data_IF_186820950542
#
_entry.id   IF_186820950542
#
_cell.length_a   1.000
_cell.length_b   1.000
_cell.length_c   1.000
_cell.angle_alpha   90.00
_cell.angle_beta   90.00
_cell.angle_gamma   90.00
#
_symmetry.space_group_name_H-M   'P 1'
#
loop_
_entity.id
_entity.type
_entity.pdbx_description
1 polymer ?
#
# COMPACT_ATOMS: atom_id res chain seq x y z
N UNK A 1 -16.64 38.30 17.84
CA UNK A 1 -15.44 37.82 18.93
C UNK A 1 -14.03 37.43 18.41
N UNK A 2 -13.48 38.62 19.23
CA UNK A 2 -12.28 38.14 19.38
C UNK A 2 -11.06 37.15 19.20
N UNK A 3 -10.41 36.07 18.21
CA UNK A 3 -10.14 34.68 18.59
C UNK A 3 -8.66 34.82 19.26
N UNK A 4 -8.15 36.12 19.24
CA UNK A 4 -7.14 36.56 19.24
C UNK A 4 -6.54 37.75 20.20
N UNK A 5 -6.38 37.78 21.51
CA UNK A 5 -5.87 39.00 22.32
C UNK A 5 -4.34 38.85 22.54
N UNK A 6 -3.85 40.14 22.27
CA UNK A 6 -2.65 40.17 22.53
C UNK A 6 -2.11 40.16 24.25
N UNK A 7 -1.68 39.52 24.23
CA UNK A 7 -0.91 38.86 25.83
C UNK A 7 -0.59 40.21 26.30
N UNK A 8 -1.29 40.49 27.47
CA UNK A 8 -0.58 41.69 27.94
C UNK A 8 1.23 41.88 28.36
N UNK A 9 1.79 40.93 27.99
CA UNK A 9 2.86 41.00 27.88
C UNK A 9 4.11 40.48 26.58
N UNK A 10 5.04 41.61 26.36
CA UNK A 10 6.00 40.88 25.47
C UNK A 10 6.65 40.23 26.03
N UNK A 11 6.99 38.93 26.53
CA UNK A 11 8.07 38.19 27.26
C UNK A 11 9.30 38.38 26.39
N UNK A 12 10.08 38.47 26.95
CA UNK A 12 11.75 38.90 26.57
C UNK A 12 12.18 36.98 25.44
N UNK A 13 11.95 37.16 24.43
CA UNK A 13 12.78 35.76 24.20
C UNK A 13 13.81 35.06 24.41
N UNK A 14 14.74 35.38 24.90
CA UNK A 14 15.75 34.78 25.91
C UNK A 14 15.99 33.32 24.73
N UNK A 15 16.28 32.51 25.84
CA UNK A 15 17.13 31.37 25.32
C UNK A 15 15.90 30.36 24.84
N UNK A 16 14.31 30.71 24.51
CA UNK A 16 13.73 30.07 24.07
C UNK A 16 13.17 29.60 22.63
N UNK A 17 13.59 31.16 22.07
CA UNK A 17 13.55 31.65 20.34
C UNK A 17 14.99 31.66 19.78
N UNK A 18 15.21 30.81 19.22
CA UNK A 18 16.58 30.69 18.36
C UNK A 18 16.59 30.87 16.58
N UNK A 19 17.00 31.76 16.60
CA UNK A 19 16.97 32.04 14.64
C UNK A 19 18.52 31.52 14.29
N UNK A 20 18.43 30.42 12.78
CA UNK A 20 19.05 29.96 12.58
C UNK A 20 19.26 30.19 10.58
N UNK A 21 20.44 30.88 10.39
CA UNK A 21 20.50 30.91 8.88
C UNK A 21 21.85 29.43 8.33
N UNK A 22 21.21 28.75 6.81
CA UNK A 22 21.52 27.78 7.08
C UNK A 22 22.07 28.05 5.24
N UNK A 23 22.81 27.28 4.70
CA UNK A 23 23.70 27.59 2.88
C UNK A 23 22.72 27.36 2.37
N UNK A 24 22.10 25.67 2.56
CA UNK A 24 21.05 25.66 1.88
C UNK A 24 19.62 24.61 2.85
N UNK A 25 18.82 24.07 1.93
CA UNK A 25 18.09 23.05 2.68
C UNK A 25 18.27 22.09 3.59
N UNK A 26 19.56 21.54 2.80
CA UNK A 26 20.01 19.92 3.56
C UNK A 26 20.40 20.34 4.76
N UNK A 27 21.51 21.89 4.62
CA UNK A 27 21.75 22.42 6.10
C UNK A 27 20.77 23.13 7.31
N UNK A 28 19.94 22.81 6.32
CA UNK A 28 18.80 23.91 7.47
C UNK A 28 18.19 22.62 8.03
N UNK A 29 17.62 21.89 7.35
CA UNK A 29 17.03 20.48 7.92
C UNK A 29 17.93 19.44 9.08
N UNK A 30 19.59 19.65 8.75
CA UNK A 30 20.66 18.65 9.48
C UNK A 30 20.71 19.78 10.98
N UNK A 31 20.59 21.20 10.77
CA UNK A 31 20.80 21.71 11.46
C UNK A 31 19.35 21.71 12.71
N UNK A 32 17.79 21.76 12.20
CA UNK A 32 16.57 21.50 12.98
C UNK A 32 16.66 20.44 13.78
N UNK A 33 17.23 19.21 12.97
CA UNK A 33 16.82 17.60 13.78
C UNK A 33 18.31 17.49 14.45
N UNK A 34 18.92 18.20 14.39
CA UNK A 34 20.54 18.07 15.42
C UNK A 34 19.97 18.86 17.00
N UNK A 35 19.06 19.72 16.57
CA UNK A 35 18.41 21.04 17.52
C UNK A 35 17.48 20.05 18.17
N UNK A 36 16.51 19.24 17.72
CA UNK A 36 15.41 18.28 18.26
C UNK A 36 16.36 17.78 18.83
N UNK A 37 17.33 16.46 18.52
CA UNK A 37 17.70 15.65 18.81
C UNK A 37 18.11 16.05 20.51
N UNK A 38 18.72 17.21 20.85
CA UNK A 38 19.03 18.02 21.46
C UNK A 38 18.16 17.87 22.50
N UNK A 39 17.09 18.62 22.24
CA UNK A 39 16.08 18.56 22.84
C UNK A 39 15.60 16.85 23.68
N UNK A 40 15.42 16.20 22.94
CA UNK A 40 15.07 14.60 23.20
C UNK A 40 16.22 14.41 24.37
N UNK A 41 17.59 14.20 23.84
CA UNK A 41 18.53 13.79 24.72
C UNK A 41 18.96 14.54 25.92
N UNK A 42 18.89 15.72 25.82
CA UNK A 42 19.76 17.23 27.13
C UNK A 42 18.50 16.99 27.75
N UNK A 43 17.21 17.46 27.48
CA UNK A 43 16.04 17.78 27.91
C UNK A 43 15.06 17.07 28.66
N UNK A 44 14.93 15.76 27.56
CA UNK A 44 14.15 15.14 28.07
C UNK A 44 12.95 15.07 27.32
N UNK A 45 12.70 15.73 26.55
CA UNK A 45 11.25 15.95 25.87
C UNK A 45 11.10 14.85 24.66
N UNK A 46 10.00 14.28 25.12
CA UNK A 46 9.53 13.19 23.83
C UNK A 46 9.48 13.31 22.60
N UNK A 47 9.77 12.37 21.91
CA UNK A 47 9.74 12.87 20.22
C UNK A 47 8.37 13.24 19.56
N UNK A 48 7.17 12.62 20.81
CA UNK A 48 5.84 13.47 20.37
C UNK A 48 5.54 14.54 20.94
N UNK A 49 5.97 14.90 21.64
CA UNK A 49 6.22 16.27 22.50
C UNK A 49 7.09 17.58 21.22
N UNK A 50 7.38 17.04 20.44
CA UNK A 50 7.99 17.82 19.47
C UNK A 50 7.46 17.64 17.73
N UNK A 51 7.56 18.95 17.45
CA UNK A 51 7.49 19.20 15.83
C UNK A 51 8.67 20.04 15.31
N UNK A 52 8.56 19.72 13.67
CA UNK A 52 9.52 19.92 12.95
C UNK A 52 7.82 20.45 11.64
N UNK A 53 7.88 21.94 11.47
CA UNK A 53 7.12 22.44 10.35
C UNK A 53 7.86 23.27 9.45
N UNK A 54 7.01 23.16 8.43
CA UNK A 54 7.63 24.27 7.26
C UNK A 54 6.10 24.59 6.42
N UNK A 55 6.19 25.40 5.70
CA UNK A 55 5.02 26.24 5.02
C UNK A 55 4.47 24.98 4.04
N UNK A 56 5.73 24.46 3.22
CA UNK A 56 5.07 23.33 2.45
C UNK A 56 6.19 22.48 2.60
N UNK A 57 6.21 20.82 3.03
CA UNK A 57 6.92 20.27 3.17
C UNK A 57 7.26 19.29 1.83
N UNK A 58 6.88 19.04 0.84
CA UNK A 58 7.01 18.83 -0.54
C UNK A 58 8.68 19.11 -0.80
N UNK A 59 9.75 20.57 -0.78
CA UNK A 59 10.76 20.44 -0.84
C UNK A 59 11.55 19.63 0.27
N UNK A 60 10.83 19.00 1.14
CA UNK A 60 12.30 18.89 2.31
C UNK A 60 11.86 17.32 2.39
N UNK A 61 10.78 16.69 2.27
CA UNK A 61 10.20 15.50 2.30
C UNK A 61 11.73 14.31 2.83
N UNK A 62 11.97 14.21 1.39
CA UNK A 62 12.88 13.33 1.29
C UNK A 62 14.43 13.85 2.36
N UNK A 63 14.62 14.99 2.33
CA UNK A 63 16.29 15.41 3.18
C UNK A 63 15.43 14.88 4.41
N UNK A 64 14.33 15.07 5.10
CA UNK A 64 14.17 15.08 6.25
C UNK A 64 13.99 13.52 7.13
N UNK A 65 13.50 12.97 5.83
CA UNK A 65 13.52 11.15 6.10
C UNK A 65 14.88 10.76 6.00
N UNK A 66 15.82 11.05 5.07
CA UNK A 66 17.21 10.72 5.28
C UNK A 66 18.33 11.72 6.40
N UNK A 67 17.66 12.56 6.59
CA UNK A 67 18.22 13.31 7.90
C UNK A 67 17.95 12.36 8.91
N UNK A 68 16.49 12.46 9.04
CA UNK A 68 16.46 11.52 10.52
C UNK A 68 16.71 10.05 10.69
N UNK A 69 16.76 9.85 9.10
CA UNK A 69 17.37 8.17 9.85
C UNK A 69 19.20 8.23 9.62
N UNK A 70 19.64 8.90 9.35
CA UNK A 70 20.71 9.40 9.29
C UNK A 70 21.15 9.42 11.41
N UNK A 71 20.33 10.38 11.87
CA UNK A 71 20.51 10.65 13.26
C UNK A 71 19.80 9.71 14.56
N UNK A 72 19.13 8.53 13.83
CA UNK A 72 18.60 7.64 14.62
C UNK A 72 17.16 8.42 15.08
N UNK A 73 16.71 9.20 14.11
CA UNK A 73 15.56 9.89 14.96
C UNK A 73 14.07 9.49 14.12
N UNK A 74 13.04 9.07 15.16
CA UNK A 74 11.98 8.52 14.72
C UNK A 74 11.06 9.86 14.27
N UNK A 75 10.54 9.85 12.98
CA UNK A 75 10.01 10.96 12.55
C UNK A 75 8.44 10.24 11.50
N UNK A 76 7.48 11.30 11.72
CA UNK A 76 6.25 10.92 11.44
C UNK A 76 5.48 12.24 10.59
N UNK A 77 5.54 12.27 8.91
CA UNK A 77 4.95 13.10 8.30
C UNK A 77 3.15 13.04 8.47
N UNK A 78 2.82 13.82 9.32
CA UNK A 78 1.57 14.46 8.76
C UNK A 78 1.00 14.47 7.09
N UNK A 79 -0.21 13.79 7.39
CA UNK A 79 -1.16 14.85 5.58
C UNK A 79 -0.84 13.10 5.37
N UNK A 80 -2.06 13.31 4.05
CA UNK A 80 -2.82 11.85 3.94
C UNK A 80 -1.08 11.19 2.95
N UNK A 81 -1.37 10.17 2.89
CA UNK A 81 -0.03 9.38 1.54
C UNK A 81 -1.04 8.80 0.69
N UNK A 82 -0.81 9.14 -1.09
CA UNK A 82 -0.99 8.66 -1.59
C UNK A 82 -1.97 6.87 -1.55
N UNK A 83 -2.76 6.30 -1.74
CA UNK A 83 -2.98 5.06 -1.32
C UNK A 83 -2.61 3.71 -2.29
N UNK A 84 -2.40 4.51 -3.76
CA UNK A 84 -1.46 3.67 -4.75
C UNK A 84 -0.26 3.55 -4.63
N UNK A 85 0.19 4.91 -3.74
CA UNK A 85 1.89 4.60 -3.44
C UNK A 85 2.17 3.81 -2.16
N UNK A 86 1.30 2.99 -1.67
CA UNK A 86 1.28 1.68 -0.48
C UNK A 86 1.69 0.50 -1.50
N UNK A 87 2.93 -0.40 -0.87
CA UNK A 87 3.14 -1.50 -1.65
C UNK A 87 2.32 -2.61 -1.58
N UNK A 88 1.34 -2.53 -0.40
CA UNK A 88 0.51 -4.07 -0.63
C UNK A 88 -0.77 -3.67 -1.57
N UNK A 89 -0.97 -2.37 -1.11
CA UNK A 89 -2.30 -2.07 -2.23
C UNK A 89 -1.85 -2.25 -3.49
N UNK A 90 -0.88 -1.67 -4.29
CA UNK A 90 0.03 -1.81 -5.17
C UNK A 90 0.19 -3.56 -5.67
N UNK A 91 0.84 -3.73 -4.95
CA UNK A 91 0.83 -5.71 -5.13
C UNK A 91 -0.65 -6.00 -5.46
N UNK A 92 -1.80 -5.82 -4.99
CA UNK A 92 -3.36 -6.10 -4.96
C UNK A 92 -3.75 -5.47 -6.12
N UNK A 93 -3.43 -4.49 -6.62
CA UNK A 93 -3.70 -4.30 -8.27
C UNK A 93 -3.20 -4.83 -9.07
N UNK A 94 -1.88 -4.83 -9.45
CA UNK A 94 -0.86 -5.59 -10.24
C UNK A 94 -1.16 -7.06 -10.25
N UNK A 95 -1.75 -7.63 -8.93
CA UNK A 95 -2.76 -9.13 -8.64
C UNK A 95 -3.61 -8.90 -9.87
N UNK A 96 -4.70 -8.00 -9.37
CA UNK A 96 -5.70 -8.34 -10.73
C UNK A 96 -5.91 -7.96 -11.80
N UNK A 97 -4.90 -7.01 -12.04
CA UNK A 97 -4.48 -6.73 -13.64
C UNK A 97 -3.86 -7.67 -14.47
N UNK A 98 -3.89 -8.85 -13.41
CA UNK A 98 -3.15 -9.93 -14.45
C UNK A 98 -4.49 -10.91 -14.91
N UNK A 99 -5.84 -10.74 -14.53
CA UNK A 99 -6.33 -11.10 -14.87
C UNK A 99 -8.08 -10.40 -15.68
N UNK A 100 -7.29 -9.43 -16.22
CA UNK A 100 -8.00 -8.33 -16.81
C UNK A 100 -7.64 -9.46 -18.50
N UNK A 101 -8.95 -8.81 -19.04
CA UNK A 101 -8.83 -10.07 -20.77
C UNK A 101 -7.53 -9.44 -21.48
N UNK A 102 -7.06 -10.50 -21.99
CA UNK A 102 -5.38 -10.20 -23.14
C UNK A 102 -6.31 -9.26 -24.84
N UNK A 103 -5.08 -8.44 -24.76
CA UNK A 103 -5.32 -7.73 -26.29
C UNK A 103 -6.08 -8.41 -27.61
N UNK A 104 -6.06 -9.75 -27.33
CA UNK A 104 -7.46 -10.34 -28.58
C UNK A 104 -8.40 -10.56 -27.64
N UNK A 105 -8.87 -10.21 -26.78
CA UNK A 105 -10.09 -10.55 -26.29
C UNK A 105 -10.70 -11.62 -25.62
N UNK A 106 -9.82 -12.98 -26.17
CA UNK A 106 -9.28 -14.72 -25.47
C UNK A 106 -8.75 -14.83 -24.30
N UNK A 107 -9.22 -14.97 -23.37
CA UNK A 107 -8.04 -15.36 -22.20
C UNK A 107 -7.82 -13.97 -21.19
N UNK A 108 -7.01 -14.48 -19.84
CA UNK A 108 -6.23 -13.79 -19.19
C UNK A 108 -5.37 -13.32 -19.58
N UNK A 109 -4.88 -12.11 -19.15
CA UNK A 109 -3.51 -11.83 -19.63
C UNK A 109 -2.02 -12.32 -18.99
N UNK A 110 -2.07 -12.55 -18.06
CA UNK A 110 -1.03 -13.29 -17.17
C UNK A 110 -0.01 -12.90 -17.53
N UNK A 111 0.97 -11.94 -17.91
CA UNK A 111 2.04 -11.10 -18.10
C UNK A 111 3.16 -12.23 -16.96
N UNK A 112 4.27 -12.73 -17.93
CA UNK A 112 5.14 -13.60 -17.18
C UNK A 112 5.80 -12.88 -15.59
N UNK A 113 6.36 -11.35 -16.09
CA UNK A 113 7.32 -11.03 -14.80
C UNK A 113 6.26 -11.00 -13.70
N UNK A 114 5.03 -10.24 -14.04
CA UNK A 114 4.05 -9.74 -12.83
C UNK A 114 3.29 -11.09 -12.48
N UNK A 115 3.04 -12.13 -12.81
CA UNK A 115 2.27 -13.67 -12.70
C UNK A 115 3.59 -13.92 -11.96
N UNK A 116 5.05 -14.16 -12.14
CA UNK A 116 6.06 -14.54 -10.89
C UNK A 116 6.07 -13.58 -9.88
N UNK A 117 5.91 -11.86 -9.78
CA UNK A 117 6.14 -10.99 -8.83
C UNK A 117 5.26 -11.66 -8.07
N UNK A 118 3.62 -11.93 -8.44
CA UNK A 118 2.53 -11.65 -7.62
C UNK A 118 2.85 -13.30 -6.82
N UNK A 119 3.96 -14.24 -7.37
CA UNK A 119 3.97 -15.24 -6.15
C UNK A 119 4.83 -15.23 -5.46
N UNK A 120 5.93 -14.58 -5.74
CA UNK A 120 6.67 -13.56 -4.71
C UNK A 120 6.35 -13.03 -3.80
N UNK A 121 5.07 -12.03 -3.74
CA UNK A 121 4.74 -11.13 -3.07
C UNK A 121 4.65 -11.53 -1.50
N UNK A 122 4.96 -10.44 -0.48
CA UNK A 122 5.10 -10.58 0.90
C UNK A 122 4.15 -10.43 1.25
N UNK A 123 2.96 -9.66 0.34
CA UNK A 123 1.40 -9.56 0.83
C UNK A 123 0.35 -10.80 0.69
N UNK A 124 0.63 -11.74 -0.02
CA UNK A 124 -0.04 -12.37 -0.19
C UNK A 124 0.05 -13.94 0.29
N UNK A 125 -0.40 -14.65 1.45
CA UNK A 125 -0.54 -16.31 1.94
C UNK A 125 -1.33 -16.94 0.75
N UNK A 126 -0.27 -17.47 -0.14
CA UNK A 126 -0.91 -18.91 -1.09
C UNK A 126 -0.61 -20.05 -0.56
N UNK A 127 0.07 -20.28 0.91
CA UNK A 127 0.17 -21.58 1.37
C UNK A 127 -1.15 -22.45 1.50
N UNK A 128 -1.18 -23.83 1.64
CA UNK A 128 -1.81 -25.17 1.88
C UNK A 128 -3.12 -24.49 2.87
N UNK A 129 -4.09 -24.94 2.46
CA UNK A 129 -5.50 -24.40 3.08
C UNK A 129 -6.68 -25.36 1.94
N UNK A 130 -8.09 -25.85 2.70
CA UNK A 130 -9.36 -26.16 2.00
C UNK A 130 -9.42 -25.19 0.68
N UNK A 131 -9.16 -25.16 -0.21
CA UNK A 131 -9.57 -24.15 -1.86
C UNK A 131 -8.51 -22.94 -1.96
N UNK A 132 -7.58 -23.33 -1.10
CA UNK A 132 -6.16 -22.15 -1.98
C UNK A 132 -5.24 -22.96 -2.95
N UNK A 133 -4.58 -22.22 -3.38
CA UNK A 133 -3.84 -22.43 -4.50
C UNK A 133 -2.00 -23.64 -4.55
N UNK A 134 -1.79 -23.54 -2.63
CA UNK A 134 -0.87 -24.26 -2.09
C UNK A 134 0.56 -24.44 -2.63
N UNK A 135 0.95 -23.15 -3.06
CA UNK A 135 2.19 -22.75 -3.37
C UNK A 135 2.81 -23.39 -2.74
N UNK A 136 4.26 -23.66 -2.86
CA UNK A 136 5.18 -23.53 -1.97
C UNK A 136 6.24 -22.54 -2.13
N UNK A 137 7.25 -22.66 -0.96
CA UNK A 137 8.98 -21.81 -1.63
C UNK A 137 9.58 -22.55 -1.92
N UNK A 138 10.03 -22.15 -3.31
CA UNK A 138 10.54 -21.55 -4.44
C UNK A 138 9.90 -22.38 -5.95
N UNK A 139 8.11 -22.44 -5.65
CA UNK A 139 7.31 -22.23 -6.85
C UNK A 139 7.44 -21.29 -7.70
N UNK A 140 7.61 -19.79 -7.13
CA UNK A 140 7.95 -19.07 -8.30
C UNK A 140 9.15 -18.95 -8.93
N UNK A 141 10.05 -19.56 -8.38
CA UNK A 141 11.32 -19.52 -9.01
C UNK A 141 11.34 -20.79 -10.11
N UNK A 142 10.78 -22.14 -9.93
CA UNK A 142 10.37 -22.69 -10.64
C UNK A 142 9.02 -22.59 -12.02
N UNK A 143 8.26 -21.70 -11.64
CA UNK A 143 7.14 -20.98 -12.85
C UNK A 143 8.40 -20.26 -13.48
N UNK A 144 9.40 -19.22 -12.74
CA UNK A 144 9.89 -18.34 -13.57
C UNK A 144 11.12 -19.21 -14.97
N UNK A 145 11.72 -20.41 -14.02
CA UNK A 145 12.07 -21.57 -15.37
C UNK A 145 11.13 -22.01 -16.66
N UNK A 146 10.38 -22.65 -16.01
CA UNK A 146 9.18 -23.01 -16.86
C UNK A 146 8.75 -21.77 -18.41
N UNK A 147 8.53 -20.85 -17.58
CA UNK A 147 8.43 -19.79 -18.54
C UNK A 147 9.51 -19.24 -19.33
N UNK A 148 10.48 -19.29 -18.88
CA UNK A 148 12.19 -18.86 -19.66
C UNK A 148 12.01 -20.26 -21.00
N UNK A 149 12.12 -21.41 -20.04
CA UNK A 149 12.82 -22.77 -21.18
C UNK A 149 11.47 -22.87 -22.15
N UNK A 150 10.13 -22.34 -21.62
CA UNK A 150 9.39 -22.38 -23.15
C UNK A 150 8.69 -20.93 -23.60
N UNK A 151 9.32 -20.08 -23.44
CA UNK A 151 9.54 -18.98 -23.88
C UNK A 151 7.95 -17.87 -23.57
N UNK A 152 7.59 -18.27 -22.49
CA UNK A 152 6.48 -17.41 -22.13
C UNK A 152 6.32 -16.04 -22.05
N UNK A 153 5.46 -15.37 -22.46
CA UNK A 153 5.70 -14.02 -22.70
C UNK A 153 4.40 -12.98 -21.57
N UNK A 154 3.10 -13.72 -22.10
CA UNK A 154 2.01 -13.62 -21.56
C UNK A 154 0.87 -14.40 -22.03
N UNK A 155 -0.61 -14.68 -20.96
CA UNK A 155 -1.61 -15.28 -21.87
C UNK A 155 -1.88 -16.57 -21.18
N UNK A 156 -2.75 -16.98 -20.50
CA UNK A 156 -3.19 -18.06 -20.21
C UNK A 156 -3.17 -19.37 -20.83
N UNK A 157 -3.31 -18.90 -22.38
CA UNK A 157 -2.86 -20.16 -23.22
C UNK A 157 -1.60 -20.59 -23.29
N UNK A 158 -0.77 -19.33 -23.70
CA UNK A 158 0.38 -20.06 -23.18
C UNK A 158 0.66 -20.30 -21.98
N UNK A 159 0.74 -19.88 -20.93
CA UNK A 159 1.30 -20.94 -19.56
C UNK A 159 0.71 -22.17 -19.83
N UNK A 160 -0.81 -22.50 -20.22
CA UNK A 160 -1.03 -24.21 -20.59
C UNK A 160 0.00 -24.68 -21.70
N UNK A 161 -0.13 -24.07 -22.62
CA UNK A 161 1.07 -25.13 -23.56
C UNK A 161 2.62 -25.44 -23.11
N UNK A 162 2.93 -24.04 -21.91
CA UNK A 162 4.43 -24.24 -21.51
C UNK A 162 4.24 -25.78 -20.48
N UNK A 163 3.17 -25.52 -19.52
CA UNK A 163 3.25 -26.56 -18.67
C UNK A 163 2.84 -28.40 -19.44
N UNK A 164 1.97 -28.28 -20.70
CA UNK A 164 1.90 -29.24 -21.14
C UNK A 164 3.06 -29.84 -21.59
N UNK A 165 4.05 -29.20 -22.55
CA UNK A 165 5.40 -28.86 -22.93
C UNK A 165 6.46 -29.52 -21.75
N UNK A 166 6.28 -29.07 -20.79
CA UNK A 166 7.04 -29.25 -19.26
C UNK A 166 6.61 -30.79 -19.29
N UNK A 167 5.49 -31.36 -19.19
CA UNK A 167 5.22 -32.51 -18.46
C UNK A 167 5.47 -33.38 -19.08
N UNK A 168 5.17 -33.13 -20.73
CA UNK A 168 6.27 -33.93 -21.67
C UNK A 168 7.35 -34.29 -21.57
N UNK A 169 8.42 -33.50 -21.44
CA UNK A 169 9.53 -33.31 -21.47
C UNK A 169 10.12 -34.07 -20.30
N UNK A 170 9.06 -33.96 -18.82
CA UNK A 170 10.00 -34.70 -17.77
C UNK A 170 8.94 -36.22 -17.94
N UNK A 171 8.32 -36.44 -18.40
CA UNK A 171 8.01 -37.79 -18.63
C UNK A 171 9.32 -38.40 -19.48
N UNK A 172 9.78 -38.23 -20.32
CA UNK A 172 10.70 -38.40 -21.39
C UNK A 172 11.93 -38.27 -20.51
N UNK A 173 12.41 -37.32 -19.94
CA UNK A 173 13.38 -37.49 -18.87
C UNK A 173 13.26 -38.42 -17.40
N UNK A 174 12.30 -38.69 -16.95
CA UNK A 174 11.72 -39.83 -16.22
C UNK A 174 12.30 -41.31 -16.94
N UNK A 175 11.48 -41.29 -17.55
CA UNK A 175 11.91 -42.88 -18.32
C UNK A 175 13.21 -43.29 -18.83
N UNK A 176 14.30 -41.90 -19.38
CA UNK A 176 15.56 -42.29 -18.81
C UNK A 176 16.28 -42.17 -17.76
N UNK A 177 15.70 -41.84 -16.71
CA UNK A 177 16.80 -41.56 -15.38
C UNK A 177 17.23 -42.46 -14.62
N UNK A 178 18.56 -42.56 -14.06
CA UNK A 178 18.62 -43.37 -12.84
C UNK A 178 17.45 -43.39 -11.77
N UNK A 179 17.59 -44.89 -11.45
CA UNK A 179 16.58 -45.15 -10.70
C UNK A 179 16.90 -43.88 -9.24
N UNK A 180 18.07 -43.57 -9.19
CA UNK A 180 18.38 -42.72 -7.60
C UNK A 180 18.17 -41.21 -8.31
N UNK A 181 17.84 -40.66 -9.28
CA UNK A 181 17.75 -39.47 -10.41
C UNK A 181 16.28 -39.31 -10.33
N UNK A 182 15.94 -40.26 -10.11
CA UNK A 182 14.20 -40.41 -9.99
C UNK A 182 13.32 -40.06 -8.80
N UNK A 183 14.28 -39.76 -7.82
CA UNK A 183 13.18 -39.37 -6.39
C UNK A 183 13.07 -37.85 -6.48
N UNK A 184 14.36 -36.70 -7.50
CA UNK A 184 13.97 -35.81 -7.02
C UNK A 184 13.20 -35.16 -7.67
N UNK A 185 12.83 -35.65 -8.67
CA UNK A 185 11.29 -35.15 -9.82
C UNK A 185 10.11 -35.02 -8.95
N UNK A 186 9.65 -35.51 -7.68
CA UNK A 186 8.51 -35.58 -7.01
C UNK A 186 7.68 -34.59 -6.11
N UNK A 187 8.70 -33.24 -6.58
CA UNK A 187 7.85 -31.76 -6.37
C UNK A 187 7.64 -31.11 -7.73
N UNK A 188 7.80 -31.63 -8.80
CA UNK A 188 7.48 -30.57 -10.05
C UNK A 188 6.05 -30.93 -10.94
N UNK A 189 5.39 -32.46 -10.53
CA UNK A 189 4.42 -32.18 -10.94
C UNK A 189 3.12 -32.19 -10.47
N UNK A 190 3.14 -31.46 -9.29
CA UNK A 190 1.89 -30.57 -9.07
C UNK A 190 2.60 -29.01 -9.65
N UNK A 191 3.51 -28.26 -9.71
CA UNK A 191 3.58 -26.85 -10.21
C UNK A 191 2.24 -26.73 -10.93
N UNK A 192 1.92 -27.54 -12.11
CA UNK A 192 0.80 -27.10 -13.16
C UNK A 192 -0.27 -27.00 -12.81
N UNK A 193 -0.08 -27.86 -11.47
CA UNK A 193 -1.77 -28.24 -10.83
C UNK A 193 -1.80 -27.12 -10.12
N UNK A 194 -0.83 -26.52 -9.03
CA UNK A 194 -1.04 -25.77 -8.18
C UNK A 194 -1.33 -24.25 -9.48
N UNK A 195 -0.69 -23.80 -10.46
CA UNK A 195 -0.96 -22.88 -11.07
C UNK A 195 -2.62 -23.23 -11.78
N UNK A 196 -2.90 -24.53 -11.98
CA UNK A 196 -4.46 -23.74 -12.84
C UNK A 196 -5.23 -23.35 -11.17
N UNK A 197 -5.17 -24.05 -10.15
CA UNK A 197 -5.58 -23.73 -8.43
C UNK A 197 -5.62 -22.07 -8.37
N UNK A 198 -3.94 -21.98 -9.00
CA UNK A 198 -4.06 -20.54 -9.06
C UNK A 198 -4.87 -19.47 -9.59
N UNK A 199 -4.82 -19.58 -10.64
CA UNK A 199 -5.94 -18.96 -12.13
C UNK A 199 -7.65 -19.83 -11.44
N UNK A 200 -8.13 -20.58 -10.93
CA UNK A 200 -9.45 -20.76 -10.36
C UNK A 200 -9.70 -19.85 -9.02
N UNK A 201 -8.65 -19.81 -8.15
CA UNK A 201 -8.91 -19.41 -7.09
C UNK A 201 -9.15 -17.73 -7.25
N UNK A 202 -8.04 -17.16 -8.09
CA UNK A 202 -8.56 -15.79 -9.08
C UNK A 202 -9.17 -15.32 -9.83
N UNK A 203 -9.28 -16.02 -10.29
CA UNK A 203 -10.68 -16.08 -11.78
C UNK A 203 -12.01 -15.27 -11.05
N UNK A 204 -12.71 -13.73 -11.62
CA UNK A 204 -13.59 -13.49 -10.82
C UNK A 204 -14.68 -14.16 -10.52
N UNK A 205 -15.55 -13.88 -9.89
CA UNK A 205 -17.30 -14.70 -10.30
C UNK A 205 -17.97 -14.27 -11.39
N UNK A 206 -18.45 -15.87 -12.22
CA UNK A 206 -18.89 -15.41 -13.69
C UNK A 206 -20.42 -14.72 -13.22
N UNK A 207 -20.85 -15.31 -12.06
CA UNK A 207 -22.23 -14.30 -11.97
C UNK A 207 -22.60 -13.00 -11.47
N UNK A 208 -20.97 -12.36 -10.85
CA UNK A 208 -20.93 -10.85 -10.66
C UNK A 208 -21.50 -9.96 -12.00
N UNK A 209 -22.55 -9.29 -11.52
CA UNK A 209 -22.85 -8.42 -12.15
C UNK A 209 -22.92 -6.78 -11.88
N UNK A 210 -22.55 -6.76 -10.91
CA UNK A 210 -22.41 -5.31 -10.43
C UNK A 210 -21.24 -4.99 -9.26
N UNK A 211 -20.83 -3.89 -9.20
CA UNK A 211 -20.04 -3.66 -8.07
C UNK A 211 -19.76 -4.38 -6.83
N UNK A 212 -20.85 -4.47 -6.46
CA UNK A 212 -21.20 -4.83 -5.12
C UNK A 212 -20.78 -6.38 -5.17
N UNK A 213 -21.25 -7.04 -6.12
CA UNK A 213 -20.58 -8.83 -6.17
C UNK A 213 -19.27 -8.42 -6.63
N UNK A 214 -18.25 -7.61 -7.39
CA UNK A 214 -16.81 -7.99 -7.11
C UNK A 214 -16.35 -7.47 -5.68
N UNK A 215 -16.79 -6.03 -5.03
CA UNK A 215 -16.33 -6.14 -4.09
C UNK A 215 -16.49 -6.52 -2.26
N UNK A 216 -17.71 -7.41 -2.48
CA UNK A 216 -17.62 -8.86 -1.65
C UNK A 216 -16.54 -9.33 -2.37
N UNK A 217 -16.41 -9.88 -2.90
CA UNK A 217 -15.67 -10.90 -3.81
C UNK A 217 -13.74 -10.57 -3.17
N UNK A 218 -13.80 -9.66 -3.35
CA UNK A 218 -12.84 -8.96 -3.34
C UNK A 218 -11.89 -8.40 -1.75
N UNK A 219 -13.15 -8.51 -1.47
CA UNK A 219 -12.70 -8.17 0.49
C UNK A 219 -12.80 -9.83 0.96
N UNK A 220 -13.48 -10.23 0.57
CA UNK A 220 -13.26 -12.09 0.79
C UNK A 220 -12.02 -12.39 0.33
N UNK A 221 -11.35 -12.16 -0.54
CA UNK A 221 -10.02 -12.33 -1.20
C UNK A 221 -8.88 -11.57 -0.25
N UNK A 222 -9.47 -10.34 0.50
CA UNK A 222 -8.33 -9.93 1.07
C UNK A 222 -8.39 -10.45 2.51
N UNK A 223 -9.24 -10.62 3.27
CA UNK A 223 -9.58 -11.59 4.40
C UNK A 223 -10.22 -10.31 5.22
N UNK A 224 -10.81 -11.29 6.47
CA UNK A 224 -12.06 -10.24 7.44
C UNK A 224 -10.67 -9.32 8.40
N UNK A 225 -11.05 -8.29 8.37
CA UNK A 225 -10.67 -7.00 9.59
C UNK A 225 -11.42 -7.33 10.87
N UNK A 226 -10.84 -7.65 11.37
CA UNK A 226 -11.25 -8.05 13.38
C UNK A 226 -12.06 -6.76 13.69
N UNK A 227 -11.75 -5.36 12.87
CA UNK A 227 -12.58 -4.28 13.54
C UNK A 227 -13.41 -3.56 12.74
N UNK A 228 -13.88 -4.00 11.21
CA UNK A 228 -14.83 -4.16 10.21
C UNK A 228 -15.49 -5.99 9.69
N UNK A 229 -16.32 -6.05 11.00
CA UNK A 229 -17.13 -6.84 10.79
C UNK A 229 -18.58 -6.82 9.33
N UNK A 230 -18.03 -7.43 8.28
CA UNK A 230 -18.98 -7.98 7.58
C UNK A 230 -20.01 -9.10 8.54
N UNK A 231 -20.96 -9.07 8.11
CA UNK A 231 -22.00 -9.88 8.64
C UNK A 231 -21.52 -11.09 8.96
N UNK A 232 -21.12 -12.11 10.05
CA UNK A 232 -20.06 -12.75 9.91
C UNK A 232 -20.88 -14.23 9.68
N UNK A 233 -22.11 -14.24 9.42
CA UNK A 233 -22.92 -15.09 9.31
C UNK A 233 -23.10 -15.16 7.37
N UNK A 234 -22.86 -14.11 6.83
CA UNK A 234 -22.87 -13.78 5.50
C UNK A 234 -22.21 -15.06 5.10
N UNK A 235 -22.60 -15.49 3.77
CA UNK A 235 -21.54 -16.78 2.54
C UNK A 235 -20.49 -15.89 2.53
N UNK A 236 -19.34 -16.63 2.43
CA UNK A 236 -18.36 -16.08 1.59
C UNK A 236 -18.60 -16.35 0.19
N UNK A 237 -18.50 -15.40 -0.46
CA UNK A 237 -18.00 -14.88 -2.30
C UNK A 237 -16.97 -15.99 -2.48
N UNK A 238 -15.72 -15.53 -2.04
CA UNK A 238 -14.35 -16.22 -2.63
C UNK A 238 -14.30 -18.06 -1.54
N UNK A 239 -13.44 -18.43 -2.57
CA UNK A 239 -13.38 -19.43 -2.32
C UNK A 239 -12.05 -19.96 -1.29
N UNK A 240 -11.14 -18.77 -1.34
CA UNK A 240 -10.11 -18.66 -0.86
C UNK A 240 -9.73 -17.24 -0.55
N UNK A 241 -8.74 -16.52 0.95
CA UNK A 241 -8.22 -15.48 0.88
C UNK A 241 -6.58 -15.42 1.38
N UNK A 242 -6.59 -14.51 0.41
CA UNK A 242 -4.66 -14.33 0.79
C UNK A 242 -4.26 -13.79 1.83
N UNK A 243 -5.04 -13.62 2.97
CA UNK A 243 -4.55 -13.56 4.39
C UNK A 243 -3.92 -11.87 4.62
N UNK A 244 -3.83 -11.33 3.72
CA UNK A 244 -3.19 -9.90 3.96
C UNK A 244 -2.84 -9.05 5.08
N UNK A 245 -3.72 -9.34 6.05
CA UNK A 245 -3.31 -8.94 7.33
C UNK A 245 -3.10 -9.75 8.20
N UNK A 246 -2.98 -10.97 7.94
CA UNK A 246 -2.08 -11.53 8.59
C UNK A 246 -0.38 -11.80 8.14
N UNK A 247 -0.16 -11.73 6.22
CA UNK A 247 0.77 -11.37 6.45
C UNK A 247 1.34 -10.28 6.33
N UNK A 248 0.70 -9.23 6.56
CA UNK A 248 1.16 -7.78 7.12
C UNK A 248 1.94 -7.50 9.11
N UNK A 249 0.26 -8.26 9.41
CA UNK A 249 1.13 -8.83 10.72
C UNK A 249 2.47 -9.24 11.01
N UNK A 250 2.63 -9.73 10.11
CA UNK A 250 3.77 -11.08 10.52
C UNK A 250 3.89 -12.33 11.29
N UNK A 251 2.13 -12.90 11.50
CA UNK A 251 1.93 -14.19 11.68
C UNK A 251 3.03 -15.12 11.50
N UNK A 252 3.98 -15.20 11.54
CA UNK A 252 4.70 -16.78 11.54
C UNK A 252 4.06 -17.61 12.27
N UNK A 253 3.97 -18.84 11.73
CA UNK A 253 3.46 -20.08 12.60
C UNK A 253 3.89 -20.33 14.47
N UNK A 254 4.98 -19.28 13.92
CA UNK A 254 5.41 -19.39 15.68
C UNK A 254 5.47 -18.19 16.73
N UNK A 255 4.05 -17.44 16.42
CA UNK A 255 4.11 -16.20 17.33
C UNK A 255 4.89 -15.14 18.25
N UNK A 256 5.96 -15.47 17.47
CA UNK A 256 7.11 -14.15 18.40
C UNK A 256 6.46 -12.67 17.71
N UNK A 257 7.01 -12.02 18.52
CA UNK A 257 7.07 -10.40 18.09
C UNK A 257 7.93 -10.08 17.09
N UNK A 258 7.54 -9.03 15.50
CA UNK A 258 8.32 -8.54 14.96
C UNK A 258 9.15 -7.35 15.55
N UNK A 259 10.65 -7.23 14.86
CA UNK A 259 11.13 -6.10 15.41
C UNK A 259 11.10 -4.56 14.94
N UNK A 260 10.84 -3.58 16.25
CA UNK A 260 10.60 -2.65 16.08
C UNK A 260 10.66 -1.63 14.42
N UNK A 261 11.39 -1.98 13.70
CA UNK A 261 11.85 -1.52 12.38
C UNK A 261 10.73 -2.13 11.04
N UNK A 262 9.85 -3.25 11.46
CA UNK A 262 8.82 -3.72 11.02
C UNK A 262 7.37 -3.36 11.42
N UNK A 263 7.30 -2.69 12.73
CA UNK A 263 6.26 -2.40 13.24
C UNK A 263 5.50 -0.69 12.39
N UNK A 264 6.30 0.05 12.06
CA UNK A 264 6.23 1.00 11.38
C UNK A 264 5.50 0.97 9.73
N UNK A 265 6.23 -0.29 9.18
CA UNK A 265 5.83 -0.46 7.84
C UNK A 265 4.47 -1.51 8.30
N UNK A 266 3.99 -2.27 9.20
CA UNK A 266 3.04 -2.91 9.59
C UNK A 266 1.77 -2.52 9.58
N UNK A 267 1.93 -0.85 10.58
CA UNK A 267 1.18 0.41 10.97
C UNK A 267 0.71 0.86 9.17
N UNK A 268 1.58 1.54 8.50
CA UNK A 268 1.54 1.84 7.36
C UNK A 268 0.43 1.18 6.23
N UNK A 269 1.04 -0.29 6.20
CA UNK A 269 0.33 -0.90 5.52
C UNK A 269 -1.47 -1.53 5.71
N UNK A 270 -1.68 -1.65 6.97
CA UNK A 270 -2.70 -2.04 7.56
C UNK A 270 -3.65 -0.94 7.49
N UNK A 271 -3.18 0.52 7.77
CA UNK A 271 -4.06 1.63 7.52
C UNK A 271 -4.29 2.11 5.52
N UNK A 272 -3.33 1.43 4.95
CA UNK A 272 -3.52 1.59 4.17
C UNK A 272 -5.09 0.24 3.49
N UNK A 273 -4.97 -0.71 4.01
CA UNK A 273 -5.40 -1.44 3.54
C UNK A 273 -7.13 -1.56 4.15
N UNK A 274 -7.38 -0.89 5.50
CA UNK A 274 -8.37 -0.14 5.65
C UNK A 274 -9.00 1.14 4.78
N UNK A 275 -8.26 1.82 4.35
CA UNK A 275 -8.39 3.08 3.38
C UNK A 275 -8.91 2.46 2.22
N UNK A 276 -8.39 1.52 1.48
CA UNK A 276 -8.99 0.30 0.67
C UNK A 276 -10.16 -0.18 0.56
N UNK A 277 -10.20 -0.90 1.54
CA UNK A 277 -12.03 -1.37 2.02
C UNK A 277 -13.10 -0.07 2.48
N UNK A 278 -12.36 1.09 2.71
CA UNK A 278 -13.59 2.29 2.75
C UNK A 278 -13.11 2.68 1.40
N UNK A 279 -12.21 2.57 0.25
CA UNK A 279 -12.82 2.97 -1.13
C UNK A 279 -13.81 1.92 -1.82
N UNK A 280 -13.83 0.45 -1.46
CA UNK A 280 -14.39 -0.31 -2.05
C UNK A 280 -15.81 -0.13 -1.87
N UNK A 281 -16.37 0.37 -0.23
CA UNK A 281 -17.63 0.69 0.52
C UNK A 281 -18.23 1.89 -0.37
N UNK A 282 -17.71 2.91 -0.67
CA UNK A 282 -17.62 4.14 -1.27
C UNK A 282 -18.14 4.10 -2.77
N UNK A 283 -17.60 3.23 -3.65
CA UNK A 283 -18.03 2.39 -4.70
C UNK A 283 -19.08 2.04 -5.00
N UNK A 284 -19.76 0.93 -3.47
CA UNK A 284 -21.00 0.27 -3.85
C UNK A 284 -22.02 1.32 -3.34
N UNK A 285 -21.62 2.30 -2.84
CA UNK A 285 -22.44 3.08 -2.37
C UNK A 285 -22.72 4.30 -3.33
N UNK A 286 -21.62 4.78 -4.33
CA UNK A 286 -22.02 5.37 -5.13
C UNK A 286 -22.87 4.68 -6.99
N UNK A 287 -22.48 3.23 -6.94
CA UNK A 287 -23.55 2.71 -7.89
C UNK A 287 -24.73 2.86 -7.43
N UNK A 288 -25.15 2.00 -6.19
CA UNK A 288 -26.56 2.49 -5.24
C UNK A 288 -27.19 3.40 -5.42
N UNK A 289 -26.42 4.38 -5.19
CA UNK A 289 -26.83 6.12 -5.52
C UNK A 289 -27.47 6.02 -7.04
N UNK A 290 -26.49 5.80 -7.69
CA UNK A 290 -26.92 6.11 -9.19
C UNK A 290 -27.99 4.84 -9.82
N UNK A 291 -27.61 3.81 -9.02
CA UNK A 291 -28.75 2.82 -9.62
C UNK A 291 -30.61 3.33 -8.91
N UNK A 292 -30.17 3.82 -8.12
CA UNK A 292 -32.03 4.39 -7.36
C UNK A 292 -32.68 5.44 -7.91
N UNK A 293 -31.78 5.83 -8.97
CA UNK A 293 -32.39 7.02 -9.83
C UNK A 293 -32.21 6.64 -11.43
N UNK A 294 -31.46 5.76 -11.77
CA UNK A 294 -31.51 4.86 -13.03
C UNK A 294 -32.03 3.79 -12.75
N UNK A 295 -32.83 3.40 -13.53
CA UNK A 295 -33.49 1.79 -13.79
C UNK A 295 -33.13 1.29 -14.51
N UNK A 296 -31.84 1.40 -15.67
CA UNK A 296 -31.37 1.01 -17.07
C UNK A 296 -29.46 0.99 -16.53
N UNK A 297 -28.91 0.67 -15.88
CA UNK A 297 -27.73 0.38 -15.86
C UNK A 297 -27.90 -0.75 -15.80
N UNK A 298 -26.44 -0.67 -17.21
CA UNK A 298 -25.73 -1.72 -18.03
C UNK A 298 -24.87 -2.85 -16.63
N UNK A 299 -24.85 -4.02 -17.28
CA UNK A 299 -24.26 -4.61 -16.33
C UNK A 299 -22.56 -4.45 -16.43
N UNK A 300 -22.01 -4.74 -14.95
CA UNK A 300 -20.50 -4.35 -14.58
C UNK A 300 -20.00 -5.70 -14.66
N UNK A 301 -18.87 -5.73 -15.90
CA UNK A 301 -18.22 -6.24 -16.26
C UNK A 301 -16.42 -6.67 -15.17
N UNK A 302 -15.56 -7.00 -15.24
CA UNK A 302 -14.46 -7.14 -14.32
C UNK A 302 -13.82 -5.69 -14.75
N UNK A 303 -13.66 -5.72 -16.43
CA UNK A 303 -12.35 -5.23 -16.81
C UNK A 303 -13.11 -3.21 -16.29
N UNK A 304 -14.31 -2.94 -16.24
CA UNK A 304 -14.98 -1.58 -15.64
C UNK A 304 -14.66 -1.49 -13.96
N UNK A 305 -15.07 -3.16 -13.71
CA UNK A 305 -14.89 -2.81 -11.78
C UNK A 305 -13.37 -2.94 -11.58
N UNK A 306 -11.79 -3.34 -12.48
CA UNK A 306 -11.12 -2.81 -12.12
C UNK A 306 -10.18 -1.48 -12.74
N UNK A 307 -10.90 -0.81 -13.92
CA UNK A 307 -10.69 0.52 -13.69
C UNK A 307 -11.49 1.86 -12.93
N UNK A 308 -12.53 1.39 -12.10
CA UNK A 308 -13.53 2.37 -11.57
C UNK A 308 -12.70 2.30 -10.49
N UNK A 309 -12.20 0.70 -9.89
CA UNK A 309 -11.36 1.03 -8.54
C UNK A 309 -10.12 1.53 -8.94
N UNK A 310 -9.17 1.00 -10.10
CA UNK A 310 -7.70 2.06 -9.85
C UNK A 310 -8.02 3.08 -9.93
N UNK A 311 -9.02 4.07 -10.93
CA UNK A 311 -9.51 5.45 -10.67
C UNK A 311 -9.43 6.20 -9.07
N UNK A 312 -10.73 5.32 -8.33
CA UNK A 312 -10.81 5.46 -7.09
C UNK A 312 -9.82 6.07 -5.85
N UNK A 313 -8.82 4.56 -6.04
CA UNK A 313 -7.20 4.39 -5.50
C UNK A 313 -6.46 5.40 -6.00
N UNK A 314 -6.31 5.98 -6.86
CA UNK A 314 -5.24 7.02 -7.60
C UNK A 314 -5.47 8.39 -6.94
N UNK A 315 -7.23 8.65 -6.77
CA UNK A 315 -7.64 10.29 -5.69
C UNK A 315 -7.97 9.53 -4.43
N UNK A 316 -7.78 8.58 -3.92
CA UNK A 316 -7.66 7.88 -2.74
C UNK A 316 -6.79 8.69 -1.81
N UNK A 317 -6.37 8.79 -0.51
CA UNK A 317 -5.44 9.10 0.38
C UNK A 317 -5.78 8.61 1.75
N UNK A 318 -4.47 8.24 2.70
CA UNK A 318 -4.59 7.55 3.68
C UNK A 318 -3.90 8.11 4.99
N UNK A 319 -4.44 7.86 6.22
CA UNK A 319 -3.02 8.26 6.97
C UNK A 319 -2.88 7.44 8.24
N UNK A 320 -1.72 6.33 7.85
CA UNK A 320 -1.30 5.97 9.12
C UNK A 320 -1.97 6.49 10.44
N UNK A 321 -2.08 6.12 11.83
CA UNK A 321 -2.56 6.22 12.52
C UNK A 321 -1.32 6.69 12.99
N UNK A 322 -1.47 8.02 13.97
CA UNK A 322 0.14 8.67 14.13
C UNK A 322 0.54 7.84 15.50
N UNK A 323 1.83 7.28 15.64
CA UNK A 323 2.50 6.83 16.75
C UNK A 323 3.25 8.10 17.78
N UNK A 324 2.20 8.50 17.93
CA UNK A 324 2.22 10.11 18.90
C UNK A 324 3.02 10.47 19.85
N UNK A 325 3.34 9.40 20.51
CA UNK A 325 4.15 9.08 21.93
C UNK A 325 5.69 9.02 21.47
N UNK A 326 6.16 8.41 19.90
CA UNK A 326 7.75 7.89 19.92
C UNK A 326 7.91 8.66 18.85
N UNK A 327 7.04 9.52 18.04
CA UNK A 327 7.75 10.36 16.37
C UNK A 327 7.98 11.86 16.64
N UNK A 328 8.46 12.11 16.22
CA UNK A 328 8.78 13.83 16.04
C UNK A 328 7.56 13.79 14.84
N UNK A 329 6.66 14.92 15.46
CA UNK A 329 5.80 15.46 14.20
C UNK A 329 6.43 16.50 13.35
N UNK A 330 6.22 15.94 11.39
CA UNK A 330 6.64 16.56 11.04
C UNK A 330 5.55 16.45 9.85
N UNK A 331 4.78 18.38 10.07
CA UNK A 331 3.99 18.78 9.37
C UNK A 331 3.93 20.32 8.86
N UNK A 332 2.83 20.50 7.92
CA UNK A 332 2.88 21.83 7.18
C UNK A 332 2.54 22.31 8.68
N UNK A 333 2.66 24.07 8.22
CA UNK A 333 1.91 24.78 9.70
C UNK A 333 0.81 25.06 9.94
N UNK A 334 -0.18 24.54 8.74
CA UNK A 334 -1.39 24.94 8.76
C UNK A 334 -2.25 23.50 9.32
N UNK A 335 -1.36 22.83 9.29
CA UNK A 335 -2.05 20.98 9.83
C UNK A 335 -2.20 21.29 11.37
N UNK A 336 -0.82 21.97 11.56
CA UNK A 336 -1.23 22.02 13.76
C UNK A 336 -1.74 23.17 14.45
N UNK A 337 -2.38 23.34 14.22
CA UNK A 337 -3.20 24.72 14.45
C UNK A 337 -3.68 23.95 15.89
N UNK A 338 -3.57 24.98 16.72
CA UNK A 338 -3.94 24.49 17.78
C UNK A 338 -3.39 23.07 18.85
N UNK A 339 -2.18 22.88 18.20
CA UNK A 339 -2.06 21.54 18.72
C UNK A 339 -0.24 22.05 19.79
N UNK A 340 -0.56 21.77 20.62
CA UNK A 340 0.77 22.48 21.94
C UNK A 340 2.11 21.34 21.87
N UNK A 341 2.96 22.19 21.16
CA UNK A 341 4.32 21.26 21.68
C UNK A 341 4.93 21.90 22.19
N UNK A 342 6.22 20.75 23.06
CA UNK A 342 7.43 21.07 24.08
C UNK A 342 8.25 22.13 23.18
N UNK A 343 8.50 21.46 22.01
CA UNK A 343 9.54 22.29 21.33
C UNK A 343 9.35 22.14 19.57
N UNK A 344 9.37 23.02 19.02
CA UNK A 344 9.26 22.98 17.75
C UNK A 344 10.18 23.85 17.00
N UNK A 345 10.59 23.46 15.48
CA UNK A 345 11.59 23.66 14.65
C UNK A 345 11.20 24.34 13.67
N UNK A 346 11.17 25.59 12.83
CA UNK A 346 11.02 25.31 11.61
C UNK A 346 11.03 26.04 10.49
N UNK A 347 11.28 25.52 9.38
CA UNK A 347 11.96 25.43 8.14
C UNK A 347 11.03 26.72 7.02
N UNK A 348 11.98 26.91 5.96
CA UNK A 348 12.26 27.72 5.20
C UNK A 348 10.86 28.98 5.19
N UNK A 349 12.10 29.94 6.12
CA UNK A 349 12.01 31.29 6.72
C UNK A 349 12.36 32.03 5.94
N UNK A 350 12.49 31.62 4.22
CA UNK A 350 13.04 32.47 3.17
C UNK A 350 11.74 33.52 2.77
N UNK A 351 12.09 34.41 1.98
CA UNK A 351 11.44 35.50 1.40
C UNK A 351 10.84 34.68 0.10
N UNK A 352 9.53 34.79 -0.28
CA UNK A 352 8.69 33.96 -1.17
C UNK A 352 8.45 32.57 -0.24
N UNK A 353 8.89 32.02 0.26
CA UNK A 353 8.20 30.78 0.61
C UNK A 353 7.27 31.27 2.48
N UNK A 354 7.48 31.97 3.01
CA UNK A 354 6.90 32.70 3.93
C UNK A 354 6.90 34.08 4.04
N UNK A 355 6.24 34.99 3.87
CA UNK A 355 4.86 34.42 3.38
C UNK A 355 5.14 34.01 1.67
N UNK A 356 4.09 32.96 1.48
CA UNK A 356 4.04 32.51 0.35
C UNK A 356 3.75 33.30 -1.01
N UNK A 357 4.10 33.75 -1.98
CA UNK A 357 3.85 34.09 -3.10
C UNK A 357 2.26 33.62 -3.42
N UNK A 358 1.00 34.65 -3.14
CA UNK A 358 -0.04 34.18 -3.44
C UNK A 358 -0.30 34.25 -5.41
N UNK A 359 -0.59 32.93 -5.88
CA UNK A 359 -0.93 32.53 -7.14
C UNK A 359 -2.41 32.64 -7.25
N UNK A 360 -2.40 33.69 -8.37
CA UNK A 360 -3.96 33.81 -8.95
C UNK A 360 -4.42 32.64 -9.09
N UNK A 361 -5.97 32.66 -8.85
CA UNK A 361 -6.60 31.61 -9.78
C UNK A 361 -6.73 31.53 -10.96
N UNK A 362 -6.41 30.98 -12.21
CA UNK A 362 -6.71 30.93 -13.87
C UNK A 362 -8.27 31.09 -13.78
N UNK A 363 -8.90 30.64 -13.29
CA UNK A 363 -10.49 30.33 -13.39
C UNK A 363 -11.32 31.81 -12.71
N UNK A 364 -10.84 31.94 -11.56
CA UNK A 364 -11.67 32.89 -10.83
C UNK A 364 -10.18 33.65 -10.09
N UNK A 365 -10.15 34.86 -10.93
CA UNK A 365 -9.40 36.03 -10.92
C UNK A 365 -9.77 36.92 -9.24
N UNK A 366 -8.60 37.30 -8.42
CA UNK A 366 -9.12 38.15 -6.99
C UNK A 366 -9.69 39.37 -7.24
N UNK A 367 -10.21 39.88 -8.61
CA UNK A 367 -10.64 40.74 -8.59
C UNK A 367 -12.35 40.19 -9.04
N UNK A 368 -13.03 38.93 -9.15
CA UNK A 368 -14.02 38.24 -9.50
C UNK A 368 -14.83 37.87 -7.99
N UNK A 369 -13.63 37.91 -6.88
CA UNK A 369 -14.03 37.55 -5.84
C UNK A 369 -14.40 39.08 -4.76
#
# INVERSE_FOLDING_TARGET
AELFTRGKGTVAAGSAVTLLAAADRGGEVRAALRWLKERSVVDGVKPGETALLARSLTPYRDLIAQVAAEFGLPVHFAGALPLRQNPAIAALLDLLALFLPDAAGEGLRLPRRATVEAWRSPYFNWQEGEGGPGLLAGDADRLDAVARRYRVIRGLAQWREAFALHAVQRAHDEDNAAADDAAMFDGDDELGVRFERFVACMTPPAAAAALRDFAAWLEDLIGADEQGAADPDAPAVATFTLDMIGCIDGRKADGAPAPASHAALRTRDLAALRAFKEVLRGLVWAEAAVSAVRSDAAPVDYTRFVSELTGAVDAARYEPPPDRNDAILVAGMLDVRGVPFRSVALLGLAEGEIPQRRREDPFLRDRDR
#
